data_IF_410155324366
#
_entry.id   IF_410155324366
#
_cell.length_a   1.000
_cell.length_b   1.000
_cell.length_c   1.000
_cell.angle_alpha   90.00
_cell.angle_beta   90.00
_cell.angle_gamma   90.00
#
_symmetry.space_group_name_H-M   'P 1'
#
loop_
_entity.id
_entity.type
_entity.pdbx_description
1 polymer ?
#
# COMPACT_ATOMS: atom_id res chain seq x y z
N UNK A 1 -2.81 -28.33 13.27
CA UNK A 1 -4.35 -27.13 13.25
C UNK A 1 -4.16 -27.35 11.59
N UNK A 2 -5.20 -27.48 10.90
CA UNK A 2 -5.06 -27.16 9.42
C UNK A 2 -5.03 -25.88 9.26
N UNK A 3 -3.80 -25.50 8.43
CA UNK A 3 -3.20 -23.90 8.49
C UNK A 3 -4.46 -23.42 7.57
N UNK A 4 -5.15 -22.35 8.21
CA UNK A 4 -6.06 -21.55 6.68
C UNK A 4 -5.35 -21.18 5.91
N UNK A 5 -5.34 -20.74 4.86
CA UNK A 5 -5.09 -20.39 3.34
C UNK A 5 -5.19 -18.99 3.24
N UNK A 6 -4.22 -18.15 3.02
CA UNK A 6 -4.93 -16.67 2.22
C UNK A 6 -5.77 -16.51 1.10
N UNK A 7 -6.33 -15.77 1.06
CA UNK A 7 -6.90 -15.80 -0.24
C UNK A 7 -7.39 -14.91 -1.18
N UNK A 8 -7.12 -15.08 -2.78
CA UNK A 8 -6.68 -14.17 -2.88
C UNK A 8 -8.40 -14.04 -4.40
N UNK A 9 -8.29 -12.78 -4.58
CA UNK A 9 -9.54 -12.40 -5.32
C UNK A 9 -9.35 -13.34 -6.83
N UNK A 10 -10.51 -13.44 -7.30
CA UNK A 10 -10.77 -13.78 -8.81
C UNK A 10 -9.73 -12.65 -9.72
N UNK A 11 -9.39 -12.90 -11.32
CA UNK A 11 -8.65 -12.37 -11.53
C UNK A 11 -9.41 -11.31 -12.31
N UNK A 12 -9.15 -9.92 -12.37
CA UNK A 12 -10.33 -9.16 -13.05
C UNK A 12 -10.08 -9.35 -14.35
N UNK A 13 -11.38 -9.23 -15.01
CA UNK A 13 -11.74 -9.29 -16.78
C UNK A 13 -12.59 -8.49 -17.25
N UNK A 14 -12.81 -7.97 -18.30
CA UNK A 14 -13.93 -7.27 -19.07
C UNK A 14 -15.31 -7.53 -18.18
N UNK A 15 -16.01 -6.45 -18.35
CA UNK A 15 -17.28 -6.68 -17.77
C UNK A 15 -17.20 -6.73 -16.34
N UNK A 16 -16.36 -7.05 -15.83
CA UNK A 16 -16.05 -6.78 -14.11
C UNK A 16 -16.43 -5.67 -13.26
N UNK A 17 -17.73 -5.28 -12.41
CA UNK A 17 -17.34 -4.25 -11.87
C UNK A 17 -16.44 -3.85 -11.02
N UNK A 18 -15.99 -2.88 -11.08
CA UNK A 18 -15.46 -1.75 -9.86
C UNK A 18 -16.39 -1.00 -9.25
N UNK A 19 -16.44 -0.86 -7.46
CA UNK A 19 -16.86 -0.32 -7.04
C UNK A 19 -15.75 1.00 -6.77
N UNK A 20 -16.65 2.02 -6.57
CA UNK A 20 -15.17 3.50 -6.25
C UNK A 20 -15.91 3.59 -5.00
N UNK A 21 -15.18 3.39 -3.74
CA UNK A 21 -15.95 3.31 -2.61
C UNK A 21 -14.88 4.17 -1.40
N UNK A 22 -15.65 5.68 -1.34
CA UNK A 22 -14.82 6.65 -0.22
C UNK A 22 -14.89 6.60 1.10
N UNK A 23 -14.04 5.43 1.48
CA UNK A 23 -14.03 5.38 3.36
C UNK A 23 -13.53 5.93 3.87
N UNK A 24 -12.87 6.35 3.13
CA UNK A 24 -11.78 7.80 4.05
C UNK A 24 -12.21 8.91 3.53
N UNK A 25 -11.65 9.95 2.12
CA UNK A 25 -12.01 11.09 1.86
C UNK A 25 -12.76 10.82 0.67
N UNK A 26 -14.20 11.48 -0.07
CA UNK A 26 -14.60 11.65 -1.01
C UNK A 26 -13.63 12.89 -1.86
N UNK A 27 -14.37 13.09 -3.16
CA UNK A 27 -13.74 14.02 -4.10
C UNK A 27 -14.63 15.40 -4.15
N UNK A 28 -13.99 16.07 -3.75
CA UNK A 28 -14.83 17.63 -3.71
C UNK A 28 -14.91 18.22 -5.50
N UNK A 29 -15.67 18.86 -5.66
CA UNK A 29 -16.13 19.57 -6.69
C UNK A 29 -15.25 20.25 -7.47
N UNK A 30 -14.09 20.41 -7.37
CA UNK A 30 -13.17 21.05 -8.00
C UNK A 30 -11.71 19.95 -8.13
N UNK A 31 -12.03 19.06 -8.42
CA UNK A 31 -11.48 17.26 -8.38
C UNK A 31 -11.97 16.92 -9.41
N UNK A 32 -13.58 17.04 -9.46
CA UNK A 32 -14.64 16.29 -10.10
C UNK A 32 -14.19 15.92 -11.81
N UNK A 33 -13.01 17.16 -12.42
CA UNK A 33 -12.68 17.32 -13.60
C UNK A 33 -11.91 15.84 -13.61
N UNK A 34 -10.99 15.97 -12.89
CA UNK A 34 -9.83 14.76 -12.88
C UNK A 34 -10.35 13.28 -12.40
N UNK A 35 -11.88 13.05 -11.52
CA UNK A 35 -12.69 12.39 -11.33
C UNK A 35 -13.29 11.59 -12.50
N UNK A 36 -13.94 12.52 -13.35
CA UNK A 36 -14.47 12.07 -14.83
C UNK A 36 -13.64 11.28 -15.81
N UNK A 37 -12.26 11.72 -15.83
CA UNK A 37 -11.03 11.29 -16.96
C UNK A 37 -10.49 10.31 -16.29
N UNK A 38 -10.48 9.62 -14.84
CA UNK A 38 -10.01 8.15 -14.43
C UNK A 38 -11.21 7.05 -14.77
N UNK A 39 -12.78 7.70 -14.19
CA UNK A 39 -13.76 7.15 -14.23
C UNK A 39 -14.19 6.43 -15.99
N UNK A 40 -14.19 7.61 -16.53
CA UNK A 40 -13.78 7.09 -18.15
C UNK A 40 -12.67 6.38 -18.44
N UNK A 41 -11.70 6.48 -17.86
CA UNK A 41 -10.19 5.63 -18.20
C UNK A 41 -10.57 4.00 -17.71
N UNK A 42 -11.47 4.06 -16.59
CA UNK A 42 -11.59 2.48 -16.29
C UNK A 42 -12.75 2.05 -17.49
N UNK A 43 -13.85 2.50 -17.98
CA UNK A 43 -14.95 2.46 -18.28
C UNK A 43 -14.69 1.53 -20.20
N UNK A 44 -13.22 2.84 -20.39
CA UNK A 44 -12.92 2.42 -21.78
C UNK A 44 -11.83 0.93 -21.18
N UNK A 45 -11.46 0.60 -20.59
CA UNK A 45 -10.32 -0.50 -20.37
C UNK A 45 -11.53 -1.63 -20.08
N UNK A 46 -12.95 -1.57 -20.46
CA UNK A 46 -14.15 -2.69 -20.18
C UNK A 46 -14.54 -3.14 -18.96
N UNK A 47 -14.50 -1.91 -17.82
CA UNK A 47 -14.82 -2.15 -16.67
C UNK A 47 -15.90 -1.82 -16.24
N UNK A 48 -17.29 -2.03 -15.60
CA UNK A 48 -18.17 -1.18 -14.99
C UNK A 48 -18.04 -0.87 -13.62
N UNK A 49 -17.93 0.55 -13.74
CA UNK A 49 -17.76 1.47 -12.92
C UNK A 49 -19.17 1.08 -12.25
N UNK A 50 -19.12 1.56 -10.80
CA UNK A 50 -20.28 1.65 -9.72
C UNK A 50 -19.95 2.46 -8.73
N UNK A 51 -20.34 3.98 -8.64
CA UNK A 51 -19.77 5.13 -8.23
C UNK A 51 -20.68 4.65 -6.44
N UNK A 52 -20.17 5.17 -5.41
CA UNK A 52 -19.92 4.69 -4.45
C UNK A 52 -20.94 6.15 -3.67
N UNK A 53 -22.41 6.43 -2.99
CA UNK A 53 -22.95 7.37 -2.57
C UNK A 53 -22.04 8.51 -2.06
N UNK A 54 -20.93 8.36 -1.61
CA UNK A 54 -20.01 8.97 -0.68
C UNK A 54 -19.15 9.96 -1.11
N UNK A 55 -18.78 9.25 -2.59
CA UNK A 55 -17.84 9.56 -3.65
C UNK A 55 -17.43 11.05 -4.17
N UNK A 56 -18.76 11.65 -4.19
CA UNK A 56 -18.62 13.17 -4.71
C UNK A 56 -18.78 13.98 -3.50
N UNK A 57 -18.78 13.50 -2.30
CA UNK A 57 -18.76 14.43 -0.83
C UNK A 57 -17.53 14.12 -0.59
N UNK A 58 -16.65 15.80 0.31
CA UNK A 58 -15.55 16.27 1.02
C UNK A 58 -15.14 15.45 1.96
N UNK A 59 -16.68 14.71 3.02
CA UNK A 59 -17.12 14.15 4.02
C UNK A 59 -18.21 13.68 3.98
N UNK A 60 -18.03 12.45 4.58
CA UNK A 60 -19.58 11.93 4.41
C UNK A 60 -19.86 11.39 6.40
N UNK A 61 -20.98 11.31 7.22
CA UNK A 61 -20.40 10.27 8.58
C UNK A 61 -20.04 9.08 7.83
N UNK A 62 -19.08 8.84 9.12
CA UNK A 62 -18.64 7.68 9.10
C UNK A 62 -19.09 6.53 9.27
N UNK A 63 -20.77 5.80 9.88
CA UNK A 63 -21.38 4.91 9.91
C UNK A 63 -22.09 4.81 8.33
N UNK A 64 -22.39 6.14 7.80
CA UNK A 64 -22.93 6.05 6.07
C UNK A 64 -21.80 5.35 5.38
N UNK A 65 -20.18 5.78 5.87
CA UNK A 65 -19.03 5.16 4.65
C UNK A 65 -18.94 3.49 4.87
N UNK A 66 -19.04 3.36 6.22
CA UNK A 66 -19.18 2.25 6.28
C UNK A 66 -19.72 1.01 6.10
N UNK A 67 -21.40 1.89 6.16
CA UNK A 67 -22.86 1.12 5.09
C UNK A 67 -22.77 0.69 3.67
N UNK A 68 -22.01 1.87 3.21
CA UNK A 68 -21.02 1.87 1.55
C UNK A 68 -20.52 0.94 1.62
N UNK A 69 -19.15 0.65 2.16
CA UNK A 69 -17.80 -0.31 2.10
C UNK A 69 -18.76 -1.55 2.66
N UNK A 70 -19.66 -1.77 3.93
CA UNK A 70 -19.71 -2.88 3.81
C UNK A 70 -21.17 -3.97 2.70
N UNK A 71 -21.61 -2.82 2.40
CA UNK A 71 -22.73 -3.27 0.74
C UNK A 71 -21.42 -3.95 0.16
N UNK A 72 -20.52 -3.26 -0.79
CA UNK A 72 -19.62 -3.18 -1.81
C UNK A 72 -18.89 -4.34 -1.07
N UNK A 73 -18.49 -5.01 -0.08
CA UNK A 73 -17.94 -5.97 0.15
C UNK A 73 -18.51 -7.48 0.12
N UNK A 74 -19.58 -7.13 0.71
CA UNK A 74 -20.97 -8.05 0.97
C UNK A 74 -21.62 -8.59 -1.10
N UNK A 75 -21.34 -7.62 -1.41
CA UNK A 75 -21.79 -7.66 -3.01
C UNK A 75 -21.33 -8.79 -3.90
N UNK A 76 -21.76 -10.25 -4.55
CA UNK A 76 -20.80 -10.97 -5.28
C UNK A 76 -20.88 -10.61 -6.52
N UNK A 77 -21.35 -9.77 -6.88
CA UNK A 77 -21.53 -9.11 -8.69
C UNK A 77 -19.82 -7.72 -8.62
N UNK A 78 -19.62 -7.37 -7.72
CA UNK A 78 -18.40 -6.55 -7.08
C UNK A 78 -17.40 -7.60 -7.35
N UNK A 79 -16.44 -6.95 -8.42
CA UNK A 79 -15.02 -7.68 -8.11
C UNK A 79 -13.82 -6.88 -7.75
N UNK A 80 -13.91 -5.85 -7.75
CA UNK A 80 -12.52 -4.33 -7.02
C UNK A 80 -13.53 -3.48 -6.02
N UNK A 81 -12.80 -3.19 -5.50
CA UNK A 81 -13.19 -1.79 -4.81
C UNK A 81 -11.62 -1.15 -4.90
N UNK A 82 -11.68 0.24 -5.18
CA UNK A 82 -11.10 1.31 -5.89
C UNK A 82 -11.57 2.67 -4.94
N UNK A 83 -10.69 3.11 -3.80
CA UNK A 83 -10.84 4.58 -3.32
C UNK A 83 -10.48 5.53 -4.13
N UNK A 84 -11.21 7.12 -4.24
CA UNK A 84 -10.53 7.87 -5.18
C UNK A 84 -9.04 8.09 -4.69
N UNK A 85 -8.49 8.08 -3.30
CA UNK A 85 -7.79 8.59 -2.62
C UNK A 85 -7.65 8.23 -0.96
N UNK A 86 -6.77 8.22 -0.04
CA UNK A 86 -6.64 8.00 1.02
C UNK A 86 -7.65 9.17 1.69
N UNK A 87 -7.21 9.80 2.94
CA UNK A 87 -7.64 10.34 3.49
C UNK A 87 -6.79 10.25 4.87
N UNK A 88 -7.76 10.88 6.16
CA UNK A 88 -7.26 11.01 7.76
C UNK A 88 -8.32 9.95 8.38
N UNK A 89 -9.50 9.45 8.28
CA UNK A 89 -10.71 8.98 8.76
C UNK A 89 -10.73 7.98 8.52
N UNK A 90 -10.17 6.84 7.60
CA UNK A 90 -10.99 5.54 7.25
C UNK A 90 -10.55 4.68 8.70
N UNK A 91 -9.92 4.92 9.83
CA UNK A 91 -10.23 4.22 11.18
C UNK A 91 -11.54 4.53 11.72
N UNK A 92 -12.51 5.61 11.61
CA UNK A 92 -13.53 6.07 12.14
C UNK A 92 -14.89 4.59 11.54
N UNK A 93 -14.44 4.27 10.11
CA UNK A 93 -14.88 3.12 9.69
C UNK A 93 -15.30 1.58 10.50
N UNK A 94 -14.01 1.73 11.07
CA UNK A 94 -13.53 0.24 11.46
C UNK A 94 -14.61 -0.64 12.77
N UNK A 95 -15.05 0.51 13.28
CA UNK A 95 -15.96 -0.01 14.38
C UNK A 95 -17.68 -0.11 13.97
N UNK A 96 -18.23 0.22 12.76
CA UNK A 96 -18.98 -0.26 12.03
C UNK A 96 -18.79 -1.58 10.86
N UNK A 97 -17.76 -2.16 10.88
CA UNK A 97 -17.17 -3.24 10.06
C UNK A 97 -17.73 -4.26 10.20
N UNK A 98 -18.58 -5.57 10.19
CA UNK A 98 -19.00 -7.17 10.80
C UNK A 98 -17.26 -7.71 9.57
N UNK A 99 -16.59 -7.85 10.87
CA UNK A 99 -15.16 -8.16 9.90
C UNK A 99 -15.80 -9.83 9.65
N UNK A 100 -16.30 -10.50 10.42
CA UNK A 100 -16.82 -12.24 10.11
C UNK A 100 -17.92 -12.41 8.97
N UNK A 101 -18.75 -11.28 8.80
CA UNK A 101 -19.47 -11.25 7.66
C UNK A 101 -18.41 -11.23 6.31
N UNK A 102 -17.61 -10.21 6.26
CA UNK A 102 -16.80 -10.05 5.28
C UNK A 102 -15.86 -11.09 5.00
N UNK A 103 -15.29 -11.78 5.95
CA UNK A 103 -14.45 -13.02 5.88
C UNK A 103 -15.12 -14.35 5.58
N UNK A 104 -16.30 -14.22 5.75
CA UNK A 104 -17.33 -15.18 5.10
C UNK A 104 -17.92 -15.08 3.50
N UNK A 105 -17.75 -13.48 3.01
CA UNK A 105 -17.61 -13.10 1.66
C UNK A 105 -16.97 -13.74 0.87
N UNK A 106 -17.30 -13.34 -0.86
CA UNK A 106 -16.26 -13.63 -1.86
C UNK A 106 -15.02 -12.78 -1.69
N UNK A 107 -13.97 -12.93 -1.74
CA UNK A 107 -13.09 -12.31 -1.53
C UNK A 107 -12.83 -11.03 -3.03
N UNK A 108 -12.39 -9.88 -2.52
CA UNK A 108 -11.99 -8.98 -3.83
C UNK A 108 -11.08 -8.42 -3.73
N UNK A 109 -10.69 -7.45 -4.61
CA UNK A 109 -9.47 -6.41 -4.52
C UNK A 109 -9.97 -5.63 -4.04
N UNK A 110 -8.89 -4.90 -2.90
CA UNK A 110 -9.17 -3.66 -2.58
C UNK A 110 -7.70 -3.20 -3.07
N UNK A 111 -7.69 -1.70 -3.80
CA UNK A 111 -6.93 -1.42 -4.49
C UNK A 111 -6.03 0.44 -3.81
N UNK A 112 -5.21 0.56 -3.45
CA UNK A 112 -4.66 1.98 -2.64
C UNK A 112 -3.50 1.79 -1.73
N UNK A 113 -2.94 2.92 -1.41
CA UNK A 113 -2.14 3.71 -0.46
C UNK A 113 -2.64 4.72 0.30
N UNK A 114 -1.69 5.25 0.88
CA UNK A 114 -1.75 6.38 2.35
C UNK A 114 -3.25 5.75 2.99
N UNK A 115 -3.87 6.50 3.65
CA UNK A 115 -5.36 5.70 3.95
C UNK A 115 -5.33 4.89 4.46
N UNK A 116 -5.69 4.67 2.57
CA UNK A 116 -6.12 3.04 2.46
C UNK A 116 -5.88 1.81 3.13
N UNK A 117 -4.65 2.06 3.54
CA UNK A 117 -3.62 1.04 4.31
C UNK A 117 -4.64 0.73 5.67
N UNK A 118 -5.30 1.42 6.50
CA UNK A 118 -5.96 1.01 7.32
C UNK A 118 -6.83 0.21 7.42
N UNK A 119 -7.92 -0.03 6.43
CA UNK A 119 -8.12 -0.58 5.66
C UNK A 119 -8.09 -1.70 5.21
N UNK A 120 -7.26 -2.10 4.32
CA UNK A 120 -6.70 -3.01 3.56
C UNK A 120 -5.54 -4.25 4.73
N UNK A 121 -4.89 -3.70 5.29
CA UNK A 121 -4.28 -4.46 6.36
C UNK A 121 -4.90 -4.97 7.48
N UNK A 122 -6.41 -4.34 7.75
CA UNK A 122 -7.33 -5.21 8.48
C UNK A 122 -8.02 -6.11 8.10
N UNK A 123 -8.26 -5.90 6.07
CA UNK A 123 -9.03 -7.41 5.51
C UNK A 123 -7.82 -8.44 5.66
N UNK A 124 -6.89 -7.59 5.89
CA UNK A 124 -5.51 -9.34 5.40
C UNK A 124 -5.60 -9.50 6.57
N UNK A 125 -5.30 -8.79 7.58
CA UNK A 125 -5.43 -9.97 8.83
C UNK A 125 -6.22 -10.25 9.33
N UNK A 126 -7.42 -9.74 9.29
CA UNK A 126 -8.77 -10.02 10.10
C UNK A 126 -9.82 -11.46 9.21
N UNK A 127 -10.07 -11.15 7.72
CA UNK A 127 -10.49 -11.64 6.70
C UNK A 127 -9.42 -12.62 5.84
N UNK A 128 -7.80 -12.86 6.13
CA UNK A 128 -7.25 -13.34 5.25
C UNK A 128 -7.20 -13.07 3.79
N UNK A 129 -7.83 -11.70 3.51
CA UNK A 129 -7.89 -11.64 1.85
C UNK A 129 -6.62 -10.44 1.54
N UNK A 130 -5.97 -11.24 0.93
CA UNK A 130 -4.72 -10.20 0.09
C UNK A 130 -5.39 -8.43 -0.46
N UNK A 131 -4.98 -7.89 -0.48
CA UNK A 131 -4.85 -6.23 -0.69
C UNK A 131 -3.73 -5.82 -1.68
N UNK A 132 -4.37 -5.11 -2.32
CA UNK A 132 -2.96 -4.25 -3.10
C UNK A 132 -2.77 -3.01 -3.05
N UNK A 133 -1.50 -2.45 -2.38
CA UNK A 133 -0.87 -1.49 -2.31
C UNK A 133 -0.38 -0.93 -3.49
N UNK A 134 -1.13 -0.10 -3.95
CA UNK A 134 -0.53 0.96 -5.64
C UNK A 134 -1.37 1.95 -5.60
N UNK A 135 -1.08 2.69 -7.23
CA UNK A 135 -1.71 4.08 -7.25
C UNK A 135 -2.96 4.10 -6.96
N UNK A 136 -3.55 4.92 -6.29
CA UNK A 136 -4.95 5.35 -5.88
C UNK A 136 -5.99 5.58 -7.38
N UNK A 137 -7.12 5.57 -7.16
CA UNK A 137 -7.73 6.05 -8.43
C UNK A 137 -7.44 7.55 -9.22
N UNK A 138 -7.46 8.11 -8.61
CA UNK A 138 -7.39 9.94 -9.29
C UNK A 138 -5.99 9.58 -9.34
N UNK A 139 -4.53 8.93 -9.49
CA UNK A 139 -3.13 8.48 -10.34
C UNK A 139 -3.61 7.82 -11.43
N UNK A 140 -4.57 7.44 -12.00
CA UNK A 140 -4.73 6.30 -12.75
C UNK A 140 -5.67 7.07 -13.89
N UNK A 141 -5.29 7.93 -14.47
CA UNK A 141 -5.38 8.81 -15.66
C UNK A 141 -5.09 7.94 -17.01
N UNK A 142 -6.52 8.43 -17.76
CA UNK A 142 -6.30 7.69 -19.25
C UNK A 142 -5.11 7.64 -20.32
N UNK A 143 -4.74 9.07 -19.76
CA UNK A 143 -3.42 9.17 -20.56
C UNK A 143 -1.92 8.77 -20.06
N UNK A 144 -1.60 8.09 -18.56
CA UNK A 144 -0.92 7.95 -18.42
C UNK A 144 -0.13 6.84 -18.44
N UNK A 145 1.55 6.63 -19.04
CA UNK A 145 2.54 6.23 -19.37
C UNK A 145 2.89 5.53 -18.78
N UNK A 146 3.02 5.59 -17.39
CA UNK A 146 3.79 5.41 -16.68
C UNK A 146 3.72 3.94 -16.46
N UNK A 147 4.89 2.96 -16.36
CA UNK A 147 4.66 1.62 -16.31
C UNK A 147 4.27 1.10 -14.76
N UNK A 148 4.91 1.94 -13.56
CA UNK A 148 4.92 1.34 -12.18
C UNK A 148 3.18 1.95 -12.13
N UNK A 149 2.33 2.77 -12.13
CA UNK A 149 0.86 3.25 -12.35
C UNK A 149 0.22 2.37 -12.95
N UNK A 150 0.41 1.70 -14.43
CA UNK A 150 -0.31 0.91 -15.19
C UNK A 150 0.07 -0.16 -14.83
N UNK A 151 0.62 -0.93 -14.07
CA UNK A 151 1.31 -2.18 -13.91
C UNK A 151 0.06 -2.56 -13.04
N UNK A 152 -0.96 -1.76 -12.37
CA UNK A 152 -2.52 -2.10 -11.30
C UNK A 152 -2.85 -2.63 -12.22
N UNK A 153 -2.98 -2.45 -13.52
CA UNK A 153 -4.26 -3.55 -14.38
C UNK A 153 -3.68 -4.90 -14.54
N UNK A 154 -2.30 -4.74 -14.63
CA UNK A 154 -1.81 -6.11 -15.01
C UNK A 154 -1.71 -7.43 -13.48
N UNK A 155 -0.98 -6.37 -12.58
CA UNK A 155 -1.77 -7.62 -11.29
C UNK A 155 -3.05 -7.83 -10.69
N UNK A 156 -4.17 -6.57 -11.64
CA UNK A 156 -5.28 -7.34 -10.69
C UNK A 156 -6.08 -8.49 -11.89
N UNK A 157 -5.04 -8.20 -13.58
CA UNK A 157 -5.77 -9.33 -14.28
C UNK A 157 -5.08 -11.04 -13.64
N UNK A 158 -4.14 -10.99 -13.22
CA UNK A 158 -3.03 -12.37 -12.43
C UNK A 158 -4.53 -13.32 -12.01
N UNK A 159 -4.31 -14.04 -12.54
CA UNK A 159 -4.79 -15.30 -12.17
C UNK A 159 -4.35 -16.14 -11.00
N UNK A 160 -4.87 -16.73 -9.73
CA UNK A 160 -4.29 -17.39 -8.80
C UNK A 160 -2.93 -18.48 -9.40
N UNK A 161 -1.93 -17.99 -8.57
CA UNK A 161 -0.58 -18.77 -8.96
C UNK A 161 0.22 -18.21 -9.87
N UNK A 162 -0.44 -16.87 -10.89
CA UNK A 162 0.50 -15.76 -11.28
C UNK A 162 1.88 -15.63 -10.55
N UNK A 163 2.47 -14.54 -11.30
CA UNK A 163 3.73 -14.47 -10.82
C UNK A 163 4.37 -13.19 -11.61
N UNK A 164 4.28 -11.78 -11.15
CA UNK A 164 4.94 -10.93 -11.43
C UNK A 164 6.37 -10.26 -10.82
N UNK A 165 7.11 -9.15 -11.43
CA UNK A 165 8.60 -9.06 -11.09
C UNK A 165 8.61 -7.45 -10.92
N UNK A 166 8.75 -6.86 -10.41
CA UNK A 166 9.45 -5.21 -10.04
C UNK A 166 10.70 -4.92 -10.00
N UNK A 167 11.26 -4.04 -10.40
CA UNK A 167 12.53 -3.23 -10.20
C UNK A 167 12.70 -2.01 -9.66
N UNK A 168 13.44 -1.49 -9.31
CA UNK A 168 13.70 -0.29 -8.90
C UNK A 168 13.44 0.82 -9.96
N UNK A 169 12.47 1.82 -10.08
CA UNK A 169 12.86 2.69 -10.66
C UNK A 169 13.61 4.04 -11.48
N UNK A 170 14.25 4.34 -12.19
CA UNK A 170 15.55 4.94 -12.73
C UNK A 170 15.10 6.37 -12.26
N UNK A 171 14.03 6.89 -12.02
CA UNK A 171 13.97 7.95 -11.64
C UNK A 171 12.75 8.22 -10.76
N UNK A 172 12.65 9.66 -9.58
CA UNK A 172 10.79 9.55 -9.20
C UNK A 172 10.87 10.91 -9.53
N UNK A 173 9.18 11.19 -9.08
CA UNK A 173 8.97 12.54 -8.76
C UNK A 173 9.03 13.38 -7.60
N UNK A 174 9.84 14.57 -7.19
CA UNK A 174 9.80 15.22 -6.20
C UNK A 174 8.61 16.10 -5.84
N UNK A 175 7.95 16.27 -6.50
CA UNK A 175 6.69 17.49 -7.26
C UNK A 175 5.50 17.01 -6.72
N UNK A 176 4.88 16.89 -5.33
CA UNK A 176 3.24 17.30 -5.81
C UNK A 176 2.49 17.28 -6.92
N UNK A 177 1.51 16.93 -7.69
CA UNK A 177 0.54 17.50 -8.70
C UNK A 177 -0.47 17.93 -8.00
N UNK A 178 -0.83 19.00 -8.17
CA UNK A 178 -2.32 20.00 -7.44
C UNK A 178 -3.04 19.14 -9.02
N UNK A 179 -4.10 18.88 -8.95
CA UNK A 179 -5.16 17.82 -9.68
C UNK A 179 -6.41 18.84 -9.88
N UNK A 180 -6.24 20.03 -8.74
CA UNK A 180 -7.28 21.02 -8.61
C UNK A 180 -6.96 21.71 -9.74
N UNK A 181 -5.81 22.05 -9.95
CA UNK A 181 -5.58 23.43 -11.14
C UNK A 181 -4.60 22.62 -12.22
N UNK A 182 -4.56 21.24 -12.40
CA UNK A 182 -3.97 20.42 -13.32
C UNK A 182 -4.81 18.90 -13.65
N UNK A 183 -5.94 19.16 -13.88
CA UNK A 183 -6.79 18.22 -14.31
C UNK A 183 -6.71 16.96 -14.89
N UNK A 184 -5.55 17.17 -15.72
CA UNK A 184 -4.80 16.47 -17.11
C UNK A 184 -3.31 16.12 -16.34
N UNK A 185 -2.88 16.82 -15.56
CA UNK A 185 -1.33 16.33 -15.05
C UNK A 185 -1.35 14.48 -15.36
N UNK A 186 0.04 14.13 -15.88
CA UNK A 186 0.63 13.16 -15.66
C UNK A 186 1.64 13.25 -14.63
N UNK A 187 2.58 11.67 -14.40
CA UNK A 187 3.61 11.53 -13.80
C UNK A 187 4.54 12.02 -14.61
N UNK A 188 5.63 12.80 -14.12
CA UNK A 188 6.77 13.31 -14.14
C UNK A 188 7.85 13.03 -13.62
N UNK A 189 8.49 11.93 -13.83
CA UNK A 189 9.61 11.67 -13.03
C UNK A 189 11.24 12.48 -13.60
N UNK A 190 11.95 13.05 -12.44
CA UNK A 190 13.10 13.73 -13.09
C UNK A 190 14.03 13.84 -12.21
N UNK A 191 14.13 13.21 -10.85
CA UNK A 191 14.73 13.09 -9.93
C UNK A 191 15.57 11.64 -9.86
N UNK A 192 16.82 11.23 -10.16
CA UNK A 192 17.46 9.89 -10.01
C UNK A 192 17.13 9.38 -9.05
N UNK A 193 16.55 8.18 -8.86
CA UNK A 193 16.59 7.23 -8.12
C UNK A 193 17.39 6.32 -7.97
N UNK A 194 17.65 6.15 -6.53
CA UNK A 194 18.91 4.84 -6.12
C UNK A 194 18.11 4.48 -4.24
N UNK A 195 17.82 3.04 -4.20
CA UNK A 195 17.65 2.39 -3.20
C UNK A 195 18.76 2.43 -2.58
N UNK A 196 18.95 2.38 -1.10
CA UNK A 196 19.96 2.04 0.21
C UNK A 196 19.75 0.95 0.46
N UNK A 197 20.60 0.48 1.13
CA UNK A 197 20.15 -0.57 3.01
C UNK A 197 21.15 0.27 3.68
N UNK A 198 20.31 0.39 4.35
CA UNK A 198 20.57 1.06 5.60
C UNK A 198 21.86 0.65 6.81
N UNK A 199 21.59 -0.92 6.84
CA UNK A 199 22.39 -1.62 8.16
C UNK A 199 23.70 -2.08 7.45
N UNK A 200 23.66 -2.31 5.95
CA UNK A 200 24.92 -3.21 5.61
C UNK A 200 25.49 -1.96 4.17
N UNK A 201 27.10 -2.48 4.70
CA UNK A 201 28.30 -1.56 4.16
C UNK A 201 28.89 -2.40 3.26
N UNK A 202 28.91 -3.65 3.13
CA UNK A 202 30.23 -4.42 2.45
C UNK A 202 29.37 -4.85 1.31
N UNK A 203 30.12 -4.81 0.37
CA UNK A 203 29.26 -5.73 -0.92
C UNK A 203 28.87 -7.16 -1.25
N UNK A 204 27.77 -7.28 -1.30
CA UNK A 204 27.22 -8.92 -0.69
C UNK A 204 25.52 -9.33 -2.05
N UNK A 205 25.49 -9.77 -2.17
CA UNK A 205 23.93 -10.65 -2.48
C UNK A 205 23.24 -10.47 -1.27
N UNK A 206 21.79 -10.45 -1.56
CA UNK A 206 20.97 -10.19 -0.19
C UNK A 206 19.94 -10.95 -1.13
N UNK A 207 19.14 -11.73 -0.38
CA UNK A 207 18.37 -11.78 -1.05
C UNK A 207 16.92 -12.05 0.65
N UNK A 208 15.50 -11.23 0.23
CA UNK A 208 14.76 -11.86 1.48
C UNK A 208 13.25 -11.91 1.10
N UNK A 209 13.04 -13.40 1.36
CA UNK A 209 11.54 -13.97 1.21
C UNK A 209 10.60 -13.80 2.04
N UNK A 210 9.16 -13.71 1.73
CA UNK A 210 8.07 -13.67 3.12
C UNK A 210 6.96 -13.14 2.51
N UNK A 211 6.20 -13.47 3.06
CA UNK A 211 4.86 -12.61 2.86
C UNK A 211 4.79 -10.96 2.96
N UNK A 212 4.27 -10.61 2.16
CA UNK A 212 4.16 -8.98 1.97
C UNK A 212 3.57 -8.39 3.17
N UNK A 213 3.35 -7.26 3.74
CA UNK A 213 2.51 -6.60 4.93
C UNK A 213 3.29 -5.44 4.99
N UNK A 214 2.40 -4.46 4.85
CA UNK A 214 2.79 -3.05 4.99
C UNK A 214 1.55 -2.27 4.37
N UNK A 215 1.84 -0.82 4.32
CA UNK A 215 1.73 0.13 4.12
C UNK A 215 1.85 1.42 4.50
N UNK A 216 1.11 2.60 4.69
CA UNK A 216 0.88 3.84 5.20
C UNK A 216 1.60 4.52 6.53
N UNK A 217 2.65 4.31 6.91
CA UNK A 217 3.10 4.20 8.68
C UNK A 217 2.01 5.41 9.50
N UNK A 218 1.95 6.47 8.63
CA UNK A 218 0.83 7.62 9.24
C UNK A 218 0.03 6.82 9.99
N UNK A 219 -0.85 6.26 8.93
CA UNK A 219 -2.52 5.61 9.26
C UNK A 219 -1.97 4.10 10.12
N UNK A 220 -0.85 3.53 10.15
CA UNK A 220 -0.71 2.04 10.35
C UNK A 220 0.29 2.42 12.59
N UNK A 221 0.78 3.61 12.38
CA UNK A 221 1.35 3.85 13.61
C UNK A 221 0.55 3.32 14.60
N UNK A 222 -0.67 4.03 14.88
CA UNK A 222 -1.84 3.52 16.06
C UNK A 222 -2.47 2.51 15.99
N UNK A 223 -2.30 1.42 14.98
CA UNK A 223 -3.05 -0.17 14.37
C UNK A 223 -1.67 -1.25 15.02
N UNK A 224 -1.14 -1.01 14.47
CA UNK A 224 0.31 -1.86 14.61
C UNK A 224 0.93 -1.84 15.78
N UNK A 225 0.86 -3.27 16.27
CA UNK A 225 0.74 -3.72 17.47
C UNK A 225 -0.09 -3.80 18.99
N UNK A 226 -1.42 -3.17 17.92
CA UNK A 226 -2.91 -3.08 18.53
C UNK A 226 -3.25 -4.70 18.79
N UNK A 227 -4.01 -5.15 19.30
CA UNK A 227 -5.27 -6.57 18.96
C UNK A 227 -5.65 -6.18 17.78
N UNK A 228 -6.00 -4.92 17.66
CA UNK A 228 -6.79 -4.99 15.73
C UNK A 228 -5.99 -5.81 14.74
N UNK A 229 -4.44 -5.29 15.02
CA UNK A 229 -3.15 -5.84 13.74
C UNK A 229 -2.36 -6.50 14.33
N UNK A 230 -2.87 -7.59 14.73
CA UNK A 230 -2.58 -8.78 15.70
C UNK A 230 -1.27 -9.27 14.53
N UNK A 231 -0.03 -9.03 14.35
CA UNK A 231 0.83 -9.53 13.45
C UNK A 231 1.69 -11.32 13.68
N UNK A 232 1.46 -11.04 15.33
CA UNK A 232 1.76 -12.69 15.70
C UNK A 232 1.13 -13.48 15.11
N UNK A 233 -0.24 -13.26 15.37
CA UNK A 233 -1.45 -14.27 14.88
C UNK A 233 -1.43 -14.20 13.06
N UNK A 234 -1.07 -13.58 12.95
CA UNK A 234 -1.09 -13.50 11.23
C UNK A 234 -0.29 -14.42 10.61
N UNK A 235 1.16 -13.47 11.22
CA UNK A 235 2.60 -15.06 11.00
C UNK A 235 1.99 -16.18 11.28
N UNK A 236 1.18 -16.26 12.29
CA UNK A 236 1.25 -17.96 12.85
C UNK A 236 0.21 -18.59 11.72
N UNK A 237 -0.62 -18.07 10.94
CA UNK A 237 -1.72 -18.31 10.53
C UNK A 237 -1.96 -18.30 9.05
N UNK A 238 -0.98 -16.90 8.45
CA UNK A 238 -1.06 -16.81 7.29
C UNK A 238 0.07 -17.32 6.74
N UNK A 239 1.19 -16.53 7.37
CA UNK A 239 2.96 -16.37 7.05
C UNK A 239 4.00 -17.51 7.50
N UNK A 240 3.76 -18.74 8.10
CA UNK A 240 4.68 -19.22 8.55
C UNK A 240 5.65 -18.82 8.09
N UNK A 241 6.47 -18.69 6.60
CA UNK A 241 7.87 -18.56 6.13
C UNK A 241 7.84 -17.16 6.49
N UNK A 242 7.15 -16.68 7.47
CA UNK A 242 8.05 -15.42 7.67
C UNK A 242 7.21 -14.10 7.03
N UNK A 243 7.33 -12.33 7.71
CA UNK A 243 7.67 -11.19 6.87
C UNK A 243 7.76 -10.42 6.19
N UNK A 244 8.01 -10.49 5.00
CA UNK A 244 8.08 -8.85 4.70
C UNK A 244 7.63 -7.57 4.74
N UNK A 245 8.28 -6.50 5.51
CA UNK A 245 7.36 -5.65 6.08
C UNK A 245 7.93 -4.42 5.52
N UNK A 246 6.55 -3.82 4.12
CA UNK A 246 7.14 -2.39 3.69
C UNK A 246 6.44 -1.53 4.45
N UNK A 247 7.15 -0.30 4.56
CA UNK A 247 6.09 1.37 5.25
C UNK A 247 6.58 1.97 3.99
N UNK A 248 6.32 3.07 4.28
CA UNK A 248 5.96 4.41 3.85
C UNK A 248 5.46 5.67 5.13
N UNK A 249 6.31 7.03 4.46
CA UNK A 249 5.70 7.52 5.41
C UNK A 249 5.28 9.28 4.45
N UNK A 250 4.07 9.61 4.51
CA UNK A 250 3.80 10.88 4.14
C UNK A 250 3.98 11.82 4.90
N UNK A 251 3.71 12.07 6.40
CA UNK A 251 3.40 13.52 6.89
C UNK A 251 3.91 13.73 8.34
N UNK A 252 4.30 12.11 8.82
CA UNK A 252 5.18 11.90 9.99
C UNK A 252 6.39 12.84 9.93
N UNK A 253 6.57 13.66 11.04
CA UNK A 253 8.28 14.33 11.36
C UNK A 253 9.37 13.22 11.21
N UNK A 254 10.44 13.65 11.37
CA UNK A 254 11.37 13.15 11.21
C UNK A 254 11.27 11.92 12.67
N UNK A 255 11.53 12.99 13.86
CA UNK A 255 11.24 12.42 15.25
C UNK A 255 9.98 11.54 15.40
N UNK A 256 8.58 11.73 14.98
CA UNK A 256 7.68 10.67 14.93
C UNK A 256 7.73 9.01 14.65
N UNK A 257 8.70 9.56 13.04
CA UNK A 257 9.15 8.19 12.56
C UNK A 257 9.62 7.33 13.64
N UNK A 258 10.84 8.21 14.49
CA UNK A 258 11.62 7.67 14.94
C UNK A 258 11.16 6.62 16.34
N UNK A 259 10.25 7.55 16.29
CA UNK A 259 9.38 7.73 18.16
C UNK A 259 8.34 6.04 17.43
N UNK A 260 7.84 6.13 16.40
CA UNK A 260 7.21 5.22 15.91
C UNK A 260 7.64 3.79 15.73
N UNK A 261 8.88 3.57 14.70
CA UNK A 261 9.35 2.23 14.55
C UNK A 261 10.39 2.05 15.52
N UNK A 262 10.39 2.78 17.15
CA UNK A 262 10.70 2.08 18.22
C UNK A 262 9.87 1.48 18.81
N UNK A 263 8.57 2.27 19.00
CA UNK A 263 7.65 1.88 19.52
C UNK A 263 6.86 0.08 18.97
N UNK A 264 7.37 -0.12 17.16
CA UNK A 264 6.99 -1.07 16.69
C UNK A 264 8.09 -1.96 17.23
N UNK A 265 9.36 -1.68 18.03
CA UNK A 265 10.30 -2.89 18.01
C UNK A 265 10.36 -3.07 19.56
N UNK A 266 9.80 -2.31 20.76
CA UNK A 266 9.58 -2.69 22.34
C UNK A 266 8.03 -3.07 21.96
N UNK A 267 7.51 -3.15 21.25
CA UNK A 267 6.24 -4.33 21.17
C UNK A 267 6.31 -5.73 20.37
N UNK A 268 7.43 -6.14 19.95
CA UNK A 268 7.77 -6.93 19.28
C UNK A 268 7.32 -7.56 17.75
N UNK A 269 6.67 -6.22 16.72
CA UNK A 269 6.80 -6.44 15.43
C UNK A 269 7.48 -6.70 15.00
N UNK A 270 8.90 -6.38 15.42
CA UNK A 270 9.89 -6.68 14.48
C UNK A 270 10.90 -8.21 14.74
N UNK A 271 10.11 -8.69 15.78
CA UNK A 271 10.71 -10.01 16.40
C UNK A 271 10.75 -11.34 15.06
N UNK A 272 9.60 -11.27 13.92
CA UNK A 272 8.72 -12.04 13.29
C UNK A 272 9.18 -11.79 11.96
N UNK A 273 9.87 -10.83 11.67
CA UNK A 273 10.26 -10.18 9.93
C UNK A 273 11.46 -10.95 9.36
N UNK A 274 11.77 -10.99 7.98
CA UNK A 274 12.70 -11.59 7.34
C UNK A 274 13.64 -10.18 6.91
N UNK A 275 12.68 -8.98 6.93
CA UNK A 275 13.42 -7.72 6.55
C UNK A 275 12.35 -6.42 5.83
N UNK A 276 12.93 -5.12 6.26
CA UNK A 276 12.20 -4.16 5.72
C UNK A 276 12.40 -3.54 4.30
N UNK A 277 11.51 -3.39 3.76
CA UNK A 277 11.37 -2.05 2.55
C UNK A 277 10.63 -0.69 3.05
N UNK A 278 11.86 0.37 2.90
CA UNK A 278 10.86 1.82 3.39
C UNK A 278 10.87 2.27 2.06
N UNK A 279 9.72 3.26 1.95
CA UNK A 279 9.55 3.80 0.85
C UNK A 279 10.16 5.30 0.90
N UNK A 280 10.25 5.72 -0.15
CA UNK A 280 11.01 7.29 -0.19
C UNK A 280 9.92 8.10 1.04
N UNK A 281 10.64 9.00 1.58
CA UNK A 281 9.66 9.86 2.32
C UNK A 281 9.17 11.08 1.84
N UNK A 282 7.71 11.74 1.80
CA UNK A 282 7.61 13.00 1.27
C UNK A 282 8.38 13.67 2.35
N UNK A 283 8.39 13.77 3.86
CA UNK A 283 9.19 14.78 4.63
C UNK A 283 10.23 14.04 5.46
N UNK A 284 11.33 14.67 4.86
CA UNK A 284 12.84 14.70 5.46
C UNK A 284 13.28 15.61 6.40
N UNK A 285 12.92 16.35 6.46
CA UNK A 285 13.02 17.32 7.71
C UNK A 285 12.35 18.00 8.15
N UNK A 286 12.03 18.46 9.28
CA UNK A 286 11.48 20.11 9.80
C UNK A 286 12.06 20.75 10.52
N UNK A 287 11.75 22.13 10.24
CA UNK A 287 12.58 23.43 10.78
C UNK A 287 12.35 23.25 12.49
N UNK A 288 12.41 22.23 12.92
CA UNK A 288 11.72 22.40 15.15
C UNK A 288 12.43 21.44 15.35
N UNK A 289 13.22 20.13 13.91
CA UNK A 289 13.86 19.10 14.83
C UNK A 289 14.90 19.20 14.56
N UNK A 290 16.16 18.49 15.80
CA UNK A 290 17.59 18.36 15.66
C UNK A 290 18.19 17.14 14.32
N UNK A 291 16.99 16.05 14.27
CA UNK A 291 17.34 15.43 13.43
C UNK A 291 16.37 15.20 11.64
N UNK A 292 17.10 14.71 11.07
CA UNK A 292 16.23 14.46 9.54
C UNK A 292 16.20 12.76 9.75
N UNK A 293 15.16 12.72 8.43
CA UNK A 293 14.65 11.51 8.45
C UNK A 293 15.47 10.59 8.30
N UNK A 294 16.80 10.08 7.48
CA UNK A 294 17.38 9.20 7.70
C UNK A 294 18.76 9.01 9.03
N UNK A 295 18.70 10.39 9.66
CA UNK A 295 19.27 9.86 11.37
C UNK A 295 18.06 9.23 12.13
N UNK A 296 16.77 9.68 11.97
CA UNK A 296 15.58 9.02 12.41
C UNK A 296 15.52 7.08 12.34
N UNK A 297 15.88 6.94 11.02
CA UNK A 297 15.86 5.76 10.48
C UNK A 297 17.37 5.05 11.33
N UNK A 298 18.13 5.67 11.36
CA UNK A 298 19.25 4.89 11.60
C UNK A 298 19.27 4.77 13.10
N UNK A 299 18.64 5.90 13.92
CA UNK A 299 18.19 5.46 15.69
C UNK A 299 16.93 4.34 15.89
N UNK A 300 16.35 4.47 15.07
CA UNK A 300 15.08 3.39 14.98
C UNK A 300 15.60 1.85 14.60
N UNK A 301 16.62 1.84 13.36
CA UNK A 301 16.71 0.58 12.66
C UNK A 301 18.36 0.27 12.32
N UNK A 302 18.92 1.02 12.95
CA UNK A 302 20.29 0.70 12.21
C UNK A 302 21.42 -0.10 13.02
N UNK A 303 20.44 -0.83 14.05
CA UNK A 303 21.09 -2.01 14.69
C UNK A 303 19.93 -3.21 14.35
N UNK A 304 19.19 -3.22 13.36
CA UNK A 304 18.60 -4.21 13.16
C UNK A 304 19.56 -5.86 12.52
N UNK A 305 19.30 -6.79 12.94
CA UNK A 305 19.74 -7.61 12.04
C UNK A 305 19.18 -8.39 10.85
N UNK A 306 18.25 -7.87 10.39
CA UNK A 306 17.76 -8.11 9.17
C UNK A 306 17.92 -7.21 8.26
N UNK A 307 17.89 -7.10 6.77
CA UNK A 307 18.10 -5.75 5.98
C UNK A 307 17.22 -4.75 6.18
N UNK A 308 17.51 -3.53 5.90
CA UNK A 308 16.21 -3.07 6.36
C UNK A 308 16.73 -1.83 4.34
N UNK A 309 15.84 -1.68 3.52
CA UNK A 309 16.10 -1.48 2.30
C UNK A 309 15.33 -0.29 2.41
N UNK A 310 15.98 1.09 2.46
CA UNK A 310 15.17 2.49 1.90
C UNK A 310 14.96 3.15 0.64
N UNK A 311 14.66 4.01 0.80
CA UNK A 311 13.82 4.84 -0.51
C UNK A 311 13.83 3.71 -1.73
N UNK A 312 12.64 2.83 -1.44
CA UNK A 312 12.20 2.00 -2.32
C UNK A 312 11.00 3.28 -3.10
N UNK A 313 10.35 2.76 -3.89
CA UNK A 313 9.70 3.40 -4.97
C UNK A 313 8.09 2.64 -4.15
N UNK A 314 7.62 3.31 -3.27
CA UNK A 314 6.44 2.91 -2.30
C UNK A 314 6.43 4.48 -1.40
N UNK A 315 4.88 4.94 -2.00
CA UNK A 315 4.18 5.79 -1.25
C UNK A 315 4.22 6.83 -1.63
N UNK A 316 4.14 8.01 -0.97
CA UNK A 316 3.43 9.50 -1.52
C UNK A 316 3.95 10.02 -2.28
N UNK A 317 5.76 9.93 -2.63
CA UNK A 317 6.91 10.33 -3.46
C UNK A 317 6.94 9.10 -4.67
N UNK A 318 6.27 9.28 -5.71
CA UNK A 318 6.27 8.19 -6.90
C UNK A 318 7.44 8.36 -7.71
N UNK A 319 7.67 7.12 -8.66
CA UNK A 319 6.29 5.68 -8.78
C UNK A 319 5.83 5.11 -7.49
N UNK A 320 5.48 4.48 -7.66
CA UNK A 320 4.57 3.90 -6.80
C UNK A 320 4.59 2.22 -6.84
N UNK A 321 5.36 1.06 -6.39
CA UNK A 321 4.97 -0.26 -7.10
C UNK A 321 3.76 -1.02 -6.19
N UNK A 322 3.64 -2.07 -6.90
CA UNK A 322 2.26 -2.89 -6.45
C UNK A 322 2.83 -3.77 -5.47
N UNK A 323 2.20 -3.55 -4.48
CA UNK A 323 2.29 -4.61 -3.39
C UNK A 323 1.23 -4.93 -2.78
N UNK A 324 1.45 -6.38 -3.09
CA UNK A 324 0.54 -7.64 -2.46
C UNK A 324 0.12 -7.79 -0.64
N UNK A 325 -0.24 -7.61 -0.08
CA UNK A 325 -0.94 -7.18 1.20
C UNK A 325 -0.87 -9.09 1.72
N UNK A 326 -0.03 -9.86 1.98
CA UNK A 326 -0.73 -11.70 2.15
C UNK A 326 0.00 -12.22 1.27
N UNK A 327 0.65 -11.85 0.08
CA UNK A 327 1.18 -13.00 -0.75
C UNK A 327 2.38 -12.57 -0.75
N UNK A 328 3.22 -14.18 -1.37
CA UNK A 328 4.46 -14.73 -0.98
C UNK A 328 5.33 -13.75 -1.69
N UNK A 329 6.74 -13.00 -1.57
CA UNK A 329 7.38 -12.10 -2.02
C UNK A 329 9.13 -12.80 -1.77
N UNK A 330 9.91 -12.41 -3.23
CA UNK A 330 11.35 -13.04 -3.34
C UNK A 330 12.06 -11.40 -3.35
N UNK A 331 12.77 -10.48 -2.54
CA UNK A 331 13.64 -9.58 -2.66
C UNK A 331 15.02 -10.28 -2.80
N UNK A 332 15.75 -9.62 -4.25
CA UNK A 332 17.42 -10.17 -4.84
C UNK A 332 17.53 -9.19 -5.33
N UNK A 333 18.66 -8.69 -5.02
CA UNK A 333 19.55 -7.31 -4.96
C UNK A 333 21.22 -7.53 -4.70
N UNK A 334 21.66 -6.53 -5.50
CA UNK A 334 23.71 -6.86 -4.67
C UNK A 334 23.88 -5.10 -4.04
N UNK A 335 24.04 -5.43 -3.06
CA UNK A 335 24.69 -4.60 -1.99
C UNK A 335 26.07 -4.51 -1.84
N UNK A 336 26.26 -2.91 -2.57
CA UNK A 336 27.58 -2.22 -2.29
C UNK A 336 27.78 -0.82 -1.26
N UNK A 337 28.37 -0.81 -0.84
CA UNK A 337 28.85 0.29 0.10
C UNK A 337 27.26 0.92 0.47
N UNK A 338 26.34 0.02 0.87
CA UNK A 338 25.14 0.56 1.10
C UNK A 338 23.78 0.74 -0.07
N UNK A 339 24.65 1.13 -1.10
CA UNK A 339 23.87 1.27 -2.82
C UNK A 339 23.25 -0.06 -2.79
N UNK A 340 21.72 -0.02 -3.26
CA UNK A 340 21.57 -1.41 -3.80
C UNK A 340 21.42 -1.09 -5.70
N UNK A 341 21.68 -2.34 -6.01
CA UNK A 341 22.23 -2.87 -7.47
C UNK A 341 21.24 -4.29 -8.07
N UNK A 342 21.14 -3.97 -8.79
CA UNK A 342 20.63 -4.86 -9.84
C UNK A 342 19.00 -5.45 -8.46
N UNK A 343 18.16 -4.96 -8.30
CA UNK A 343 16.95 -5.56 -7.52
C UNK A 343 15.97 -5.65 -8.19
N UNK A 344 15.28 -7.00 -7.76
CA UNK A 344 14.22 -7.34 -8.30
C UNK A 344 13.08 -7.63 -7.04
N UNK A 345 11.88 -7.45 -6.91
CA UNK A 345 10.87 -7.76 -6.63
C UNK A 345 9.89 -8.82 -6.82
N UNK A 346 10.06 -10.12 -6.99
CA UNK A 346 8.97 -11.31 -7.77
C UNK A 346 8.26 -11.74 -6.58
N UNK A 347 6.45 -11.11 -6.90
CA UNK A 347 5.54 -11.50 -6.15
C UNK A 347 4.62 -12.71 -6.80
N UNK A 348 3.59 -13.36 -5.92
CA UNK A 348 3.95 -14.52 -6.33
C UNK A 348 2.03 -14.70 -5.64
N UNK A 349 1.32 -14.75 -6.27
CA UNK A 349 -0.55 -15.18 -5.98
C UNK A 349 -0.05 -16.48 -5.47
N UNK A 350 0.28 -16.98 -4.46
CA UNK A 350 -0.01 -18.50 -3.78
C UNK A 350 -0.27 -18.09 -2.26
#
# INVERSE_FOLDING_TARGET
MLMTAITFPDALKNGDKIAICAFSSGVESIFHPRLERVLSGLTRRGYLVVEGKCLRQQSSPAKQRADELMAFLLDDSIAAIMPPWGGELAMEVLQYIDFNAVKSAKPKWLVGFSDVSTFACMLTVRCGWVTLHAANLMQLHPNEKDNYCLQVFDVLALEKNGYFEQVPAKYYQNKVIDYAKEPDALFDYTQPSQWRCLNYQDSRQVELTGRLFGGCLDSLNVLLASPYLDLHNFKQTYAPEGLLLYLENAELSPTAVARTLMALRLNGVFADINGIILGRSALLSSPEQDIDYYQALELALGNCLFPVIIDADIGHVAPNLCLVNGAFCSFKATIDKGLVFNASLVTTLQ
#
